data_IF_192607632567
#
_entry.id   IF_192607632567
#
_cell.length_a   1.000
_cell.length_b   1.000
_cell.length_c   1.000
_cell.angle_alpha   90.00
_cell.angle_beta   90.00
_cell.angle_gamma   90.00
#
_symmetry.space_group_name_H-M   'P 1'
#
loop_
_entity.id
_entity.type
_entity.pdbx_description
1 polymer ?
#
# COMPACT_ATOMS: atom_id res chain seq x y z
N UNK A 1 -17.82 4.47 -2.43
CA UNK A 1 -16.91 3.95 -1.89
C UNK A 1 -16.30 4.96 -1.64
N UNK A 2 -15.67 5.43 -0.27
CA UNK A 2 -14.65 6.40 0.08
C UNK A 2 -13.48 5.97 0.12
N UNK A 3 -12.03 6.95 0.62
CA UNK A 3 -11.03 6.00 0.19
C UNK A 3 -10.57 5.41 1.87
N UNK A 4 -9.86 4.62 2.09
CA UNK A 4 -10.12 3.97 3.22
C UNK A 4 -9.44 4.37 4.66
N UNK A 5 -9.90 4.38 5.47
CA UNK A 5 -9.34 4.93 6.79
C UNK A 5 -8.14 3.93 7.46
N UNK A 6 -7.13 4.41 7.14
CA UNK A 6 -5.85 3.14 7.06
C UNK A 6 -5.58 3.18 9.11
N UNK A 7 -6.31 1.77 9.45
CA UNK A 7 -5.86 1.96 10.53
C UNK A 7 -4.18 1.64 11.60
N UNK A 8 -4.49 1.27 12.32
CA UNK A 8 -3.10 1.10 12.94
C UNK A 8 -2.32 0.02 13.13
N UNK A 9 -2.75 -1.24 12.91
CA UNK A 9 -2.67 -2.42 12.76
C UNK A 9 -2.45 -2.31 11.24
N UNK A 10 -2.68 -1.95 10.44
CA UNK A 10 -1.95 -1.88 8.93
C UNK A 10 -0.82 -1.09 8.87
N UNK A 11 -1.07 0.10 9.62
CA UNK A 11 0.15 0.52 9.23
C UNK A 11 1.43 -0.52 10.17
N UNK A 12 1.22 -0.36 11.16
CA UNK A 12 2.09 -1.78 11.91
C UNK A 12 3.03 -2.89 11.26
N UNK A 13 1.87 -3.19 10.14
CA UNK A 13 1.80 -4.90 9.92
C UNK A 13 2.48 -3.92 7.85
N UNK A 14 2.23 -2.53 7.41
CA UNK A 14 3.95 -2.27 6.74
C UNK A 14 4.86 -1.68 6.87
N UNK A 15 4.61 -1.31 8.29
CA UNK A 15 6.16 -0.75 8.65
C UNK A 15 7.04 -2.08 8.85
N UNK A 16 6.64 -3.01 9.23
CA UNK A 16 6.42 -4.63 9.56
C UNK A 16 7.46 -5.23 8.17
N UNK A 17 6.77 -5.28 7.45
CA UNK A 17 7.17 -5.69 5.69
C UNK A 17 8.46 -4.88 5.41
N UNK A 18 8.28 -3.36 5.50
CA UNK A 18 9.48 -2.67 4.94
C UNK A 18 10.67 -2.86 6.03
N UNK A 19 10.51 -2.98 7.46
CA UNK A 19 12.07 -3.14 8.75
C UNK A 19 12.25 -5.04 8.12
N UNK A 20 11.42 -5.38 7.69
CA UNK A 20 12.05 -7.16 7.42
C UNK A 20 12.62 -7.02 5.67
N UNK A 21 12.10 -6.54 4.95
CA UNK A 21 12.41 -6.11 3.24
C UNK A 21 12.88 -4.84 3.17
N UNK A 22 13.53 -4.24 3.26
CA UNK A 22 14.25 -3.29 2.73
C UNK A 22 15.12 -3.20 1.88
N UNK A 23 14.79 -4.63 0.87
CA UNK A 23 16.06 -5.29 -0.23
C UNK A 23 15.49 -4.18 -1.40
N UNK A 24 16.08 -3.80 -2.11
CA UNK A 24 15.63 -2.72 -3.29
C UNK A 24 14.68 -3.83 -3.95
N UNK A 25 14.73 -5.04 -3.61
CA UNK A 25 13.75 -6.14 -4.35
C UNK A 25 11.96 -5.93 -4.06
N UNK A 26 12.03 -5.65 -2.88
CA UNK A 26 10.85 -4.90 -2.29
C UNK A 26 9.97 -3.58 -2.92
N UNK A 27 10.62 -2.97 -3.01
CA UNK A 27 10.06 -1.70 -3.75
C UNK A 27 9.75 -2.22 -5.29
N UNK A 28 10.77 -2.64 -6.00
CA UNK A 28 10.90 -3.18 -7.02
C UNK A 28 9.12 -3.96 -7.73
N UNK A 29 9.31 -4.87 -6.15
CA UNK A 29 8.43 -6.02 -6.73
C UNK A 29 6.61 -5.08 -6.01
N UNK A 30 6.76 -4.17 -5.93
CA UNK A 30 5.85 -3.24 -5.32
C UNK A 30 4.96 -2.38 -6.35
N UNK A 31 6.25 -1.63 -7.01
CA UNK A 31 6.33 -0.96 -8.40
C UNK A 31 5.83 -1.58 -9.58
N UNK A 32 6.01 -3.16 -9.58
CA UNK A 32 5.95 -4.08 -10.22
C UNK A 32 4.18 -4.27 -10.48
N UNK A 33 3.47 -4.63 -8.93
CA UNK A 33 2.12 -4.62 -8.67
C UNK A 33 1.44 -3.87 -8.93
N UNK A 34 2.06 -2.79 -8.11
CA UNK A 34 0.94 -1.36 -8.82
C UNK A 34 0.82 -0.98 -10.16
N UNK A 35 1.74 -1.21 -11.13
CA UNK A 35 2.02 -1.13 -12.45
C UNK A 35 1.21 -1.89 -13.08
N UNK A 36 0.76 -3.59 -12.41
CA UNK A 36 -0.08 -4.38 -12.82
C UNK A 36 -1.72 -3.95 -12.52
N UNK A 37 -1.89 -3.35 -11.46
CA UNK A 37 -3.01 -3.13 -10.54
C UNK A 37 -3.71 -2.09 -11.16
N UNK A 38 -3.07 -1.12 -11.23
CA UNK A 38 -3.44 0.51 -11.24
C UNK A 38 -2.05 1.33 -12.29
N UNK A 39 -2.02 1.15 -13.65
CA UNK A 39 -1.23 1.32 -14.22
C UNK A 39 -1.01 2.93 -14.56
N UNK A 40 -1.72 3.96 -13.99
CA UNK A 40 -2.37 5.37 -13.73
C UNK A 40 -1.76 5.43 -12.99
N UNK A 41 -2.08 5.36 -11.35
CA UNK A 41 -1.05 5.63 -10.02
C UNK A 41 0.37 5.27 -10.54
N UNK A 42 0.70 4.62 -10.80
CA UNK A 42 2.10 3.97 -11.55
C UNK A 42 2.87 5.20 -12.47
N UNK A 43 1.98 5.50 -13.69
CA UNK A 43 1.86 6.91 -14.88
C UNK A 43 2.59 8.29 -13.82
N UNK A 44 1.20 8.30 -12.77
CA UNK A 44 1.30 9.51 -12.28
C UNK A 44 2.75 9.67 -11.03
N UNK A 45 2.83 9.01 -10.67
CA UNK A 45 3.77 8.33 -9.55
C UNK A 45 5.64 8.57 -10.00
N UNK A 46 5.68 8.27 -11.46
CA UNK A 46 6.32 8.31 -12.24
C UNK A 46 6.47 9.95 -12.60
N UNK A 47 5.72 10.67 -12.91
CA UNK A 47 5.65 11.68 -13.61
C UNK A 47 5.93 12.91 -12.49
N UNK A 48 5.32 12.44 -11.68
CA UNK A 48 5.52 13.66 -10.03
C UNK A 48 7.27 12.95 -9.48
N UNK A 49 7.60 12.52 -9.66
CA UNK A 49 9.26 12.16 -8.91
C UNK A 49 10.13 12.30 -10.10
N UNK A 50 10.03 12.54 -11.26
CA UNK A 50 10.81 13.28 -12.22
C UNK A 50 10.82 14.72 -11.97
N UNK A 51 10.08 15.72 -11.71
CA UNK A 51 9.70 16.70 -11.01
C UNK A 51 10.58 17.16 -10.01
N UNK A 52 11.09 15.96 -9.07
CA UNK A 52 11.77 16.33 -7.76
C UNK A 52 13.18 16.21 -7.86
N UNK A 53 14.02 16.79 -6.68
CA UNK A 53 15.41 16.59 -6.15
C UNK A 53 15.82 14.93 -5.80
N UNK A 54 14.91 14.37 -5.16
CA UNK A 54 14.84 13.08 -4.64
C UNK A 54 13.57 12.27 -5.58
N UNK A 55 13.34 11.68 -6.71
CA UNK A 55 12.47 10.69 -7.34
C UNK A 55 12.65 9.71 -6.73
N UNK A 56 13.97 9.29 -6.08
CA UNK A 56 13.35 7.54 -5.65
C UNK A 56 12.58 7.71 -3.93
N UNK A 57 12.83 9.01 -3.11
CA UNK A 57 11.81 8.81 -1.97
C UNK A 57 10.79 9.48 -2.38
N UNK A 58 10.16 10.05 -3.39
CA UNK A 58 9.56 10.09 -3.84
C UNK A 58 7.76 9.14 -4.27
N UNK A 59 9.22 8.43 -5.38
CA UNK A 59 8.18 7.08 -5.28
C UNK A 59 8.34 6.08 -4.79
N UNK A 60 9.08 6.08 -3.58
CA UNK A 60 9.18 5.09 -2.28
C UNK A 60 7.48 5.67 -1.12
N UNK A 61 7.51 6.64 -1.36
CA UNK A 61 6.57 7.33 -0.20
C UNK A 61 5.05 7.11 -1.07
N UNK A 62 5.42 7.18 -2.12
CA UNK A 62 3.69 7.18 -3.06
C UNK A 62 3.05 5.56 -2.93
N UNK A 63 4.56 4.77 -3.70
CA UNK A 63 3.94 3.21 -3.05
C UNK A 63 3.32 2.53 -1.67
N UNK A 64 4.47 3.31 -0.66
CA UNK A 64 3.94 2.89 0.52
C UNK A 64 2.59 3.21 1.03
N UNK A 65 2.26 4.58 0.39
CA UNK A 65 0.94 4.97 0.74
C UNK A 65 -0.09 4.02 -0.43
N UNK A 66 0.22 4.08 -1.34
CA UNK A 66 -0.63 2.82 -1.93
C UNK A 66 -0.85 1.95 -1.22
N UNK A 67 0.04 1.06 -0.91
CA UNK A 67 0.47 0.16 -0.10
C UNK A 67 -0.45 0.14 1.14
N UNK A 68 -0.18 0.87 1.65
CA UNK A 68 -1.60 0.92 3.06
C UNK A 68 -2.90 1.42 2.46
N UNK A 69 -3.35 1.65 1.90
CA UNK A 69 -4.58 2.25 1.22
C UNK A 69 -5.15 0.65 0.72
N UNK A 70 -4.07 -0.17 0.18
CA UNK A 70 -4.93 -1.18 -0.31
C UNK A 70 -4.83 -2.69 0.61
N UNK A 71 -4.44 -2.86 1.81
CA UNK A 71 -3.95 -3.33 2.35
C UNK A 71 -5.44 -2.79 3.64
N UNK A 72 -5.63 -1.74 3.59
CA UNK A 72 -6.88 -1.74 4.25
C UNK A 72 -8.06 -1.84 3.52
N UNK A 73 -7.92 -1.78 1.75
CA UNK A 73 -9.05 -2.09 1.65
C UNK A 73 -9.52 -3.71 1.41
N UNK A 74 -8.18 -4.13 1.77
CA UNK A 74 -8.32 -5.51 1.29
C UNK A 74 -8.84 -6.21 2.77
N UNK A 75 -8.53 -5.77 3.93
CA UNK A 75 -8.52 -5.65 5.28
C UNK A 75 -10.32 -5.73 5.38
N UNK A 76 -10.81 -4.30 4.88
CA UNK A 76 -11.99 -4.26 4.82
C UNK A 76 -12.90 -4.95 4.15
N UNK A 77 -12.76 -5.73 3.07
CA UNK A 77 -13.47 -6.25 2.70
C UNK A 77 -13.17 -8.01 3.21
N UNK A 78 -11.92 -8.55 3.58
CA UNK A 78 -12.54 -9.55 4.60
C UNK A 78 -13.53 -9.75 5.89
N UNK A 79 -13.58 -8.24 5.88
CA UNK A 79 -14.32 -8.46 7.20
C UNK A 79 -15.48 -8.62 7.13
N UNK A 80 -16.32 -7.99 5.68
CA UNK A 80 -17.41 -8.29 5.03
C UNK A 80 -17.49 -9.21 4.54
N UNK A 81 -16.77 -10.03 4.25
CA UNK A 81 -17.01 -11.47 3.62
C UNK A 81 -16.77 -12.08 4.63
N UNK A 82 -16.08 -12.25 5.99
CA UNK A 82 -15.78 -13.12 7.30
C UNK A 82 -16.22 -12.52 8.17
N UNK A 83 -17.50 -12.19 8.70
CA UNK A 83 -17.95 -11.63 9.93
C UNK A 83 -17.50 -12.73 10.83
N UNK A 84 -16.17 -12.68 11.31
CA UNK A 84 -16.02 -13.14 12.87
C UNK A 84 -17.65 -12.87 13.65
N UNK A 85 -18.30 -14.42 14.01
CA UNK A 85 -19.27 -14.14 14.44
C UNK A 85 -18.92 -13.11 16.43
N UNK A 86 -19.60 -12.30 16.36
CA UNK A 86 -20.60 -11.82 17.78
C UNK A 86 -21.19 -13.61 18.10
N UNK A 87 -20.63 -14.30 18.16
CA UNK A 87 -21.14 -15.68 18.85
C UNK A 87 -19.86 -16.37 19.31
N UNK A 88 -20.00 -15.92 20.73
CA UNK A 88 -19.51 -16.43 22.45
C UNK A 88 -19.68 -14.92 22.71
N UNK A 89 -20.92 -14.75 23.41
CA UNK A 89 -21.22 -14.61 25.38
C UNK A 89 -20.55 -15.78 25.72
#
# INVERSE_FOLDING_TARGET
MGIPVVSKDTTNSVIHELTKGMSSDYLANLLKHVREKNPQVAEFLAAFAMKHEDPLAISTVGLLVYRLLESQAEADQLRVLMPVGDAAL
#
